data_IF_455874779838
#
_entry.id   IF_455874779838
#
_cell.length_a   1.000
_cell.length_b   1.000
_cell.length_c   1.000
_cell.angle_alpha   90.00
_cell.angle_beta   90.00
_cell.angle_gamma   90.00
#
_symmetry.space_group_name_H-M   'P 1'
#
loop_
_entity.id
_entity.type
_entity.pdbx_description
1 polymer ?
#
# COMPACT_ATOMS: atom_id res chain seq x y z
N UNK A 1 -2.84 -21.97 7.50
CA UNK A 1 -1.65 -20.69 7.80
C UNK A 1 -0.49 -21.65 8.60
N UNK A 2 -0.71 -22.68 9.52
CA UNK A 2 0.60 -23.43 9.75
C UNK A 2 1.56 -23.98 8.90
N UNK A 3 1.59 -24.08 7.60
CA UNK A 3 1.96 -24.44 6.53
C UNK A 3 2.76 -22.88 6.04
N UNK A 4 2.53 -22.10 6.14
CA UNK A 4 2.77 -20.83 5.33
C UNK A 4 3.88 -20.49 6.79
N UNK A 5 3.52 -20.60 8.43
CA UNK A 5 4.40 -20.35 8.86
C UNK A 5 6.02 -21.07 9.47
N UNK A 6 5.41 -22.70 8.94
CA UNK A 6 6.66 -23.73 8.95
C UNK A 6 7.70 -23.33 7.97
N UNK A 7 6.88 -23.07 6.44
CA UNK A 7 7.72 -22.89 5.30
C UNK A 7 8.46 -21.29 5.30
N UNK A 8 7.43 -20.65 5.98
CA UNK A 8 8.24 -19.00 6.17
C UNK A 8 9.42 -19.09 6.99
N UNK A 9 9.83 -20.28 8.23
CA UNK A 9 10.70 -20.49 9.58
C UNK A 9 11.89 -21.10 8.85
N UNK A 10 11.20 -22.49 7.71
CA UNK A 10 12.47 -22.85 7.20
C UNK A 10 13.09 -22.28 6.18
N UNK A 11 12.63 -20.97 5.61
CA UNK A 11 13.10 -20.14 5.01
C UNK A 11 14.23 -19.11 5.29
N UNK A 12 13.56 -18.76 6.54
CA UNK A 12 14.02 -17.61 7.20
C UNK A 12 15.70 -17.75 8.37
N UNK A 13 15.17 -19.43 8.74
CA UNK A 13 16.29 -19.71 9.63
C UNK A 13 17.79 -20.28 9.04
N UNK A 14 17.89 -20.60 7.88
CA UNK A 14 19.23 -20.61 7.50
C UNK A 14 19.54 -19.29 7.00
N UNK A 15 19.02 -18.49 6.64
CA UNK A 15 19.22 -17.39 5.55
C UNK A 15 19.88 -16.19 6.37
N UNK A 16 19.53 -16.19 7.39
CA UNK A 16 19.87 -14.94 8.32
C UNK A 16 19.07 -13.29 8.20
N UNK A 17 19.39 -12.66 9.03
CA UNK A 17 18.48 -10.91 8.46
C UNK A 17 19.21 -10.87 7.14
N UNK A 18 20.47 -10.71 7.31
CA UNK A 18 20.73 -10.24 5.43
C UNK A 18 20.30 -10.61 4.60
N UNK A 19 19.89 -11.80 3.84
CA UNK A 19 18.86 -12.59 2.88
C UNK A 19 17.66 -12.22 3.03
N UNK A 20 17.17 -11.96 4.02
CA UNK A 20 15.58 -11.11 4.35
C UNK A 20 15.82 -10.29 3.64
N UNK A 21 16.39 -9.28 4.39
CA UNK A 21 16.63 -7.68 3.55
C UNK A 21 16.75 -7.99 1.91
N UNK A 22 17.58 -8.47 1.51
CA UNK A 22 17.72 -8.99 -0.20
C UNK A 22 16.40 -8.75 -0.76
N UNK A 23 15.87 -9.87 -0.13
CA UNK A 23 14.26 -10.54 -0.94
C UNK A 23 13.39 -9.39 -0.36
N UNK A 24 12.97 -9.21 0.52
CA UNK A 24 12.39 -7.99 0.94
C UNK A 24 12.29 -6.51 0.03
N UNK A 25 13.63 -5.93 -0.36
CA UNK A 25 14.39 -5.20 -1.72
C UNK A 25 14.11 -5.47 -2.42
N UNK A 26 14.24 -6.45 -2.90
CA UNK A 26 13.64 -7.32 -4.75
C UNK A 26 11.65 -7.54 -4.55
N UNK A 27 11.41 -7.96 -3.50
CA UNK A 27 9.89 -7.71 -3.68
C UNK A 27 9.31 -6.55 -3.65
N UNK A 28 9.97 -5.48 -3.01
CA UNK A 28 9.51 -3.90 -3.37
C UNK A 28 9.56 -3.58 -4.41
N UNK A 29 10.52 -3.68 -4.70
CA UNK A 29 10.83 -3.07 -6.62
C UNK A 29 9.77 -3.90 -7.43
N UNK A 30 9.38 -5.11 -7.54
CA UNK A 30 8.31 -5.56 -8.22
C UNK A 30 7.52 -5.08 -7.65
N UNK A 31 6.88 -4.75 -6.23
CA UNK A 31 5.77 -4.18 -5.76
C UNK A 31 4.99 -2.74 -6.66
N UNK A 32 6.44 -1.95 -6.40
CA UNK A 32 6.17 -0.94 -7.12
C UNK A 32 5.91 -0.83 -8.54
N UNK A 33 6.29 -1.76 -9.15
CA UNK A 33 5.96 -2.10 -10.84
C UNK A 33 4.67 -2.69 -11.10
N UNK A 34 4.25 -3.09 -10.15
CA UNK A 34 3.11 -3.91 -10.23
C UNK A 34 1.75 -3.03 -10.02
N UNK A 35 2.31 -2.04 -8.64
CA UNK A 35 1.30 -0.75 -8.67
C UNK A 35 0.92 0.22 -10.00
N UNK A 36 1.93 0.16 -10.61
CA UNK A 36 1.95 1.16 -11.80
C UNK A 36 1.06 0.34 -12.78
N UNK A 37 1.23 -1.04 -12.87
CA UNK A 37 0.43 -1.76 -13.83
C UNK A 37 -1.07 -1.62 -13.14
N UNK A 38 -1.10 -1.78 -12.04
CA UNK A 38 -2.66 -1.89 -11.43
C UNK A 38 -3.54 -0.09 -11.57
N UNK A 39 -2.52 1.65 -11.52
CA UNK A 39 -2.51 2.39 -11.91
C UNK A 39 -3.29 2.33 -13.65
N UNK A 40 -2.34 2.11 -14.20
CA UNK A 40 -2.47 2.05 -15.74
C UNK A 40 -3.80 1.47 -16.05
N UNK A 41 -4.17 0.20 -15.43
CA UNK A 41 -5.08 -1.10 -15.71
C UNK A 41 -6.86 0.13 -15.03
N UNK A 42 -6.30 0.56 -14.04
CA UNK A 42 -7.57 1.38 -13.42
C UNK A 42 -8.07 2.32 -14.31
N UNK A 43 -6.85 3.22 -14.46
CA UNK A 43 -7.20 4.22 -14.98
C UNK A 43 -8.36 4.12 -16.53
N UNK A 44 -7.54 2.90 -17.36
CA UNK A 44 -7.82 2.24 -18.77
C UNK A 44 -9.50 2.16 -18.20
N UNK A 45 -9.86 1.00 -17.44
CA UNK A 45 -11.10 0.84 -17.29
C UNK A 45 -12.14 2.05 -16.48
N UNK A 46 -11.98 3.10 -15.50
CA UNK A 46 -12.14 4.14 -15.69
C UNK A 46 -11.91 5.02 -16.71
N UNK A 47 -12.14 4.87 -18.16
CA UNK A 47 -11.77 5.30 -19.39
C UNK A 47 -11.35 6.63 -19.38
N UNK A 48 -10.33 6.90 -18.29
CA UNK A 48 -8.92 7.67 -18.12
C UNK A 48 -9.50 8.66 -17.18
N UNK A 49 -8.19 9.76 -16.60
CA UNK A 49 -8.71 10.22 -15.46
C UNK A 49 -9.81 11.68 -15.31
N UNK A 50 -9.61 11.94 -16.52
CA UNK A 50 -11.00 12.99 -17.01
C UNK A 50 -12.23 12.67 -16.61
N UNK A 51 -12.95 11.28 -17.05
CA UNK A 51 -13.91 10.56 -16.96
C UNK A 51 -14.24 10.00 -14.95
N UNK A 52 -13.02 9.74 -14.59
CA UNK A 52 -13.09 9.10 -13.18
C UNK A 52 -13.49 10.64 -12.42
N UNK A 53 -12.53 12.03 -12.81
CA UNK A 53 -13.20 13.13 -12.10
C UNK A 53 -14.15 13.44 -12.35
N UNK A 54 -14.73 13.19 -13.38
CA UNK A 54 -16.22 13.71 -13.50
C UNK A 54 -17.25 12.68 -13.28
N UNK A 55 -17.01 11.77 -12.66
CA UNK A 55 -17.74 10.77 -12.19
C UNK A 55 -17.93 10.87 -10.58
N UNK A 56 -16.75 11.31 -10.17
CA UNK A 56 -16.82 11.58 -8.56
C UNK A 56 -17.62 12.88 -8.33
N UNK A 57 -17.10 13.74 -8.80
CA UNK A 57 -18.25 15.13 -9.24
C UNK A 57 -19.65 14.66 -8.86
N UNK A 58 -19.99 13.50 -9.76
CA UNK A 58 -21.45 13.59 -10.04
C UNK A 58 -22.01 12.69 -8.62
N UNK A 59 -20.94 12.00 -8.29
CA UNK A 59 -21.58 11.13 -6.89
C UNK A 59 -21.41 11.35 -5.66
N UNK A 60 -20.10 12.15 -5.60
CA UNK A 60 -19.90 13.45 -4.31
C UNK A 60 -18.39 14.03 -4.44
N UNK A 61 -18.99 15.92 -4.80
CA UNK A 61 -18.22 16.35 -5.06
C UNK A 61 -17.42 16.69 -3.79
N UNK A 62 -17.24 16.27 -2.46
CA UNK A 62 -16.48 17.01 -1.94
C UNK A 62 -15.13 15.68 -1.47
N UNK A 63 -15.21 14.51 -2.03
CA UNK A 63 -13.92 13.35 -2.25
C UNK A 63 -13.13 14.04 -3.00
N UNK A 64 -13.41 15.13 -3.83
CA UNK A 64 -12.38 15.67 -4.77
C UNK A 64 -12.01 17.43 -4.12
N UNK A 65 -12.50 17.56 -2.79
CA UNK A 65 -12.08 18.68 -2.17
C UNK A 65 -11.38 18.35 -0.55
N UNK A 66 -10.44 18.78 -0.45
CA UNK A 66 -9.46 18.57 0.70
C UNK A 66 -10.05 19.59 1.42
N UNK A 67 -10.25 20.53 1.43
CA UNK A 67 -11.32 21.52 2.22
C UNK A 67 -11.90 20.98 3.22
N UNK A 68 -13.14 20.27 2.50
CA UNK A 68 -13.94 19.30 2.96
C UNK A 68 -13.49 18.50 4.11
N UNK A 69 -12.88 17.62 3.96
CA UNK A 69 -12.10 16.25 4.76
C UNK A 69 -11.82 16.99 5.72
N UNK A 70 -11.35 18.38 6.14
CA UNK A 70 -10.32 18.75 7.06
C UNK A 70 -11.61 19.20 8.39
N UNK A 71 -12.53 20.42 7.51
CA UNK A 71 -13.25 21.06 8.02
C UNK A 71 -14.70 20.15 8.65
N UNK A 72 -14.74 19.03 8.18
CA UNK A 72 -15.26 18.02 9.04
C UNK A 72 -15.08 17.85 10.14
N UNK A 73 -16.09 17.62 11.61
CA UNK A 73 -15.43 17.40 12.93
C UNK A 73 -14.47 16.15 12.99
N UNK A 74 -15.10 14.81 11.68
CA UNK A 74 -15.23 13.82 12.17
C UNK A 74 -13.80 13.72 11.06
N UNK A 75 -13.07 14.29 9.95
CA UNK A 75 -11.88 14.22 9.37
C UNK A 75 -10.99 14.78 10.64
N UNK A 76 -11.13 15.74 10.95
CA UNK A 76 -9.66 16.39 12.06
C UNK A 76 -9.68 14.98 13.21
N UNK A 77 -10.94 14.38 14.23
CA UNK A 77 -10.61 13.82 14.70
C UNK A 77 -10.09 11.94 14.17
N UNK A 78 -10.49 11.30 13.36
CA UNK A 78 -9.82 10.88 12.65
C UNK A 78 -8.05 10.73 12.10
N UNK A 79 -7.80 11.88 12.12
CA UNK A 79 -6.55 12.30 11.62
C UNK A 79 -5.76 12.46 12.67
N UNK A 80 -6.43 12.59 13.95
CA UNK A 80 -6.13 12.99 15.55
C UNK A 80 -5.63 11.01 15.92
N UNK A 81 -6.65 10.42 15.55
CA UNK A 81 -6.72 9.52 16.28
C UNK A 81 -5.62 8.33 15.48
N UNK A 82 -5.60 8.45 14.56
CA UNK A 82 -4.00 7.66 13.37
C UNK A 82 -3.14 8.25 13.81
N UNK A 83 -2.75 9.54 14.29
CA UNK A 83 -1.71 9.85 14.62
C UNK A 83 -1.14 9.38 16.24
N UNK A 84 -1.93 9.31 17.00
CA UNK A 84 -1.97 8.37 18.34
C UNK A 84 -1.98 7.27 18.28
N UNK A 85 -2.44 6.38 17.42
CA UNK A 85 -2.91 4.75 17.26
C UNK A 85 -1.40 4.39 16.41
N UNK A 86 -0.79 5.28 15.16
CA UNK A 86 -0.02 4.52 14.53
C UNK A 86 1.37 5.21 15.13
N UNK A 87 1.58 6.26 15.25
CA UNK A 87 2.86 6.61 15.55
C UNK A 87 3.77 6.14 16.78
N UNK A 88 2.92 5.72 17.85
CA UNK A 88 3.60 5.30 18.93
C UNK A 88 3.99 2.98 18.86
N UNK A 89 3.14 2.89 17.58
CA UNK A 89 3.27 1.95 16.98
C UNK A 89 4.69 1.77 16.49
N UNK A 90 4.81 2.42 15.52
CA UNK A 90 5.81 2.84 14.33
C UNK A 90 7.29 2.46 15.38
N UNK A 91 7.08 3.08 16.48
CA UNK A 91 8.24 3.67 17.28
C UNK A 91 8.83 2.27 18.03
N UNK A 92 7.61 1.57 18.73
CA UNK A 92 8.04 0.33 19.33
C UNK A 92 7.73 -0.98 18.92
N UNK A 93 7.82 -0.85 17.31
CA UNK A 93 7.94 -1.81 16.36
C UNK A 93 9.25 -2.40 16.49
N UNK A 94 9.40 -3.95 17.29
CA UNK A 94 10.47 -4.82 17.20
C UNK A 94 11.32 -4.64 16.21
N UNK A 95 10.72 -4.85 14.40
CA UNK A 95 11.27 -5.20 13.66
C UNK A 95 11.96 -3.57 12.74
N UNK A 96 11.60 -2.94 13.00
CA UNK A 96 11.61 -1.21 12.62
C UNK A 96 13.15 -1.42 13.09
N UNK A 97 13.03 -1.24 14.75
CA UNK A 97 13.80 -1.58 15.71
C UNK A 97 15.45 -1.99 15.51
N UNK A 98 15.08 -3.75 14.95
CA UNK A 98 15.93 -4.43 14.98
C UNK A 98 16.89 -4.28 13.67
N UNK A 99 15.93 -3.40 12.47
CA UNK A 99 16.69 -3.01 11.44
C UNK A 99 17.61 -1.81 11.51
N UNK A 100 16.99 -1.08 12.50
CA UNK A 100 17.91 0.25 12.63
C UNK A 100 19.05 -0.29 13.50
N UNK A 101 19.35 -1.34 14.35
CA UNK A 101 19.83 -1.60 14.89
C UNK A 101 21.57 -2.41 14.10
N UNK A 102 20.92 -2.46 13.46
CA UNK A 102 21.93 -3.68 12.55
C UNK A 102 22.59 -2.44 11.39
N UNK A 103 22.41 -1.13 11.33
CA UNK A 103 23.40 -0.54 10.80
C UNK A 103 24.10 0.33 11.62
N UNK A 104 25.66 0.27 10.95
CA UNK A 104 26.46 0.12 11.98
C UNK A 104 26.82 2.24 11.66
N UNK A 105 26.58 2.83 10.56
CA UNK A 105 26.92 4.24 10.43
C UNK A 105 25.71 4.81 10.58
N UNK A 106 25.34 5.90 11.51
CA UNK A 106 24.31 6.81 11.62
C UNK A 106 23.85 7.29 10.32
N UNK A 107 24.82 8.10 9.71
CA UNK A 107 24.39 8.62 8.29
C UNK A 107 23.79 7.85 7.68
N UNK A 108 23.73 6.61 7.24
CA UNK A 108 23.15 5.76 6.66
C UNK A 108 21.36 5.45 7.18
N UNK A 109 21.40 5.25 8.31
CA UNK A 109 20.25 5.29 9.00
C UNK A 109 19.61 6.44 8.70
N UNK A 110 19.50 7.65 8.62
CA UNK A 110 18.92 9.00 8.47
C UNK A 110 18.35 9.04 6.81
N UNK A 111 19.87 8.39 6.08
CA UNK A 111 19.30 8.25 4.63
C UNK A 111 18.04 7.27 4.21
N UNK A 112 17.95 5.59 4.84
CA UNK A 112 17.10 4.95 4.67
C UNK A 112 15.65 5.74 5.15
N UNK A 113 15.42 6.49 6.19
CA UNK A 113 14.51 6.94 6.74
C UNK A 113 13.79 7.66 6.00
N UNK A 114 14.52 8.44 5.01
CA UNK A 114 14.06 9.72 4.45
C UNK A 114 13.93 8.84 2.86
N UNK A 115 14.33 7.91 2.38
CA UNK A 115 13.99 7.46 1.27
C UNK A 115 12.78 6.16 1.72
N UNK A 116 12.56 5.60 3.02
CA UNK A 116 11.34 5.05 3.02
C UNK A 116 10.10 5.99 3.50
N UNK A 117 10.48 7.32 4.27
CA UNK A 117 9.15 8.01 4.09
C UNK A 117 8.97 8.57 2.61
N UNK A 118 9.67 8.86 1.70
CA UNK A 118 9.14 9.32 0.24
C UNK A 118 8.67 8.02 0.20
N UNK A 119 8.86 6.95 -0.36
CA UNK A 119 8.36 5.79 -1.00
C UNK A 119 7.02 5.67 -0.21
N UNK A 120 6.96 5.95 0.97
CA UNK A 120 5.70 6.10 2.05
C UNK A 120 4.59 6.74 1.59
N UNK A 121 5.12 7.65 1.08
CA UNK A 121 4.18 9.00 0.70
C UNK A 121 3.62 8.62 -0.67
N UNK A 122 4.62 8.11 -2.01
CA UNK A 122 3.58 7.83 -3.07
C UNK A 122 3.36 6.36 -2.21
N UNK A 123 3.11 5.36 -1.67
CA UNK A 123 2.56 4.64 -1.87
C UNK A 123 0.69 5.18 -0.93
N UNK A 124 1.27 6.11 -0.46
CA UNK A 124 -0.39 6.75 0.15
C UNK A 124 -1.22 7.26 -1.18
N UNK A 125 -0.61 8.21 -2.31
CA UNK A 125 -1.07 8.46 -2.92
C UNK A 125 -1.38 7.42 -4.27
N UNK A 126 -0.64 6.58 -4.50
CA UNK A 126 -1.24 5.34 -5.20
C UNK A 126 -2.88 4.65 -4.51
N UNK A 127 -2.27 4.63 -3.17
CA UNK A 127 -3.70 4.15 -2.39
C UNK A 127 -5.30 5.02 -3.01
N UNK A 128 -4.93 6.26 -2.19
CA UNK A 128 -6.02 7.07 -2.71
C UNK A 128 -6.21 7.10 -4.06
N UNK A 129 -5.83 7.40 -5.08
CA UNK A 129 -5.76 7.14 -6.57
C UNK A 129 -6.80 5.92 -6.89
N UNK A 130 -6.21 4.91 -6.26
CA UNK A 130 -6.90 3.51 -6.50
C UNK A 130 -8.37 3.56 -6.05
N UNK A 131 -8.38 3.68 -4.19
CA UNK A 131 -9.61 4.28 -4.45
C UNK A 131 -10.63 4.76 -4.68
N UNK A 132 -10.20 6.03 -4.87
CA UNK A 132 -10.91 7.07 -5.72
C UNK A 132 -11.49 6.49 -7.20
N UNK A 133 -10.61 6.16 -7.73
CA UNK A 133 -10.98 5.62 -9.05
C UNK A 133 -11.99 4.27 -9.57
N UNK A 134 -12.02 2.91 -8.10
CA UNK A 134 -13.08 2.34 -8.22
C UNK A 134 -14.24 2.73 -7.49
N UNK A 135 -14.38 3.86 -7.39
CA UNK A 135 -15.50 4.34 -6.38
C UNK A 135 -16.08 5.59 -7.50
N UNK A 136 -14.92 5.89 -8.52
CA UNK A 136 -15.96 6.36 -9.61
C UNK A 136 -16.68 5.57 -10.41
N UNK A 137 -16.20 4.23 -10.52
CA UNK A 137 -16.79 2.98 -11.45
C UNK A 137 -18.40 2.93 -10.73
N UNK A 138 -18.80 2.94 -9.98
CA UNK A 138 -20.12 3.05 -8.88
C UNK A 138 -20.98 1.39 -9.23
N UNK A 139 -20.09 0.75 -8.55
CA UNK A 139 -19.91 -0.68 -9.08
C UNK A 139 -20.46 -0.88 -7.45
N UNK A 140 -22.06 -1.37 -6.81
CA UNK A 140 -22.16 -1.73 -6.02
C UNK A 140 -21.41 -2.92 -5.04
N UNK A 141 -21.10 -3.71 -6.17
CA UNK A 141 -20.09 -5.11 -5.79
C UNK A 141 -19.16 -4.50 -5.16
N UNK A 142 -18.42 -3.56 -5.82
CA UNK A 142 -16.78 -2.86 -5.10
C UNK A 142 -17.10 -2.45 -3.45
N UNK A 143 -18.40 -2.18 -3.16
CA UNK A 143 -18.28 -1.81 -1.59
C UNK A 143 -18.02 -3.13 -0.58
N UNK A 144 -18.70 -4.39 -0.84
CA UNK A 144 -17.65 -5.45 -0.09
C UNK A 144 -16.51 -5.82 -0.10
N UNK A 145 -15.60 -5.26 -0.97
CA UNK A 145 -14.56 -5.66 -1.40
C UNK A 145 -13.73 -5.34 -2.51
N UNK A 146 -13.03 -4.04 -2.22
CA UNK A 146 -12.91 -3.25 -3.95
C UNK A 146 -11.78 -4.33 -4.19
N UNK A 147 -10.70 -4.81 -3.13
CA UNK A 147 -9.79 -4.88 -3.40
C UNK A 147 -9.53 -6.40 -4.14
N UNK A 148 -11.16 -7.44 -3.77
CA UNK A 148 -11.26 -8.71 -4.57
C UNK A 148 -11.57 -8.57 -5.82
N UNK A 149 -12.87 -8.00 -5.82
CA UNK A 149 -13.26 -7.21 -7.20
C UNK A 149 -12.28 -6.64 -8.33
N UNK A 150 -11.26 -5.64 -8.19
CA UNK A 150 -10.34 -5.19 -8.85
C UNK A 150 -9.62 -6.51 -9.50
N UNK A 151 -8.72 -7.22 -8.43
CA UNK A 151 -7.91 -8.51 -8.46
C UNK A 151 -8.93 -9.21 -9.60
N UNK A 152 -10.10 -9.72 -9.26
CA UNK A 152 -10.83 -10.87 -10.43
C UNK A 152 -11.03 -9.65 -11.87
N UNK A 153 -10.85 -8.53 -12.19
CA UNK A 153 -10.89 -8.13 -13.14
C UNK A 153 -9.25 -7.73 -13.70
N UNK A 154 -8.06 -8.39 -13.52
CA UNK A 154 -6.92 -8.40 -13.90
C UNK A 154 -6.97 -9.60 -14.72
N UNK A 155 -5.91 -9.52 -15.56
CA UNK A 155 -5.56 -10.78 -16.82
C UNK A 155 -5.35 -11.86 -16.09
N UNK A 156 -5.06 -12.68 -16.12
CA UNK A 156 -4.93 -14.31 -15.55
C UNK A 156 -3.45 -14.12 -14.54
N UNK A 157 -2.32 -13.72 -16.05
CA UNK A 157 -0.96 -13.81 -15.53
C UNK A 157 -0.89 -12.40 -14.26
N UNK A 158 -1.50 -11.86 -14.43
CA UNK A 158 -1.40 -10.22 -13.67
C UNK A 158 -1.79 -10.58 -12.44
N UNK A 159 -2.75 -11.10 -12.37
CA UNK A 159 -3.38 -11.42 -10.83
C UNK A 159 -2.81 -12.40 -10.46
N UNK A 160 -2.14 -13.59 -11.31
CA UNK A 160 -1.15 -14.59 -10.29
C UNK A 160 0.28 -13.43 -9.67
N UNK A 161 0.61 -13.24 -10.38
CA UNK A 161 1.86 -12.15 -9.91
C UNK A 161 1.39 -11.63 -8.63
N UNK A 162 0.25 -10.51 -8.96
CA UNK A 162 0.10 -9.91 -8.02
C UNK A 162 -0.03 -10.32 -7.01
N UNK A 163 -0.95 -11.85 -6.62
CA UNK A 163 -1.05 -12.33 -5.53
C UNK A 163 0.08 -13.20 -4.81
N UNK A 164 0.68 -13.53 -5.83
CA UNK A 164 2.19 -14.38 -5.36
C UNK A 164 3.00 -13.08 -4.54
N UNK A 165 3.34 -11.34 -5.45
CA UNK A 165 3.76 -10.41 -4.39
C UNK A 165 3.23 -10.64 -2.83
N UNK A 166 1.76 -10.22 -2.84
CA UNK A 166 1.48 -9.81 -1.96
C UNK A 166 1.68 -11.24 -1.16
N UNK A 167 1.15 -12.29 -1.52
CA UNK A 167 1.97 -13.47 -0.05
C UNK A 167 3.36 -13.72 0.14
N UNK A 168 4.19 -13.21 -0.76
CA UNK A 168 5.87 -13.22 -0.54
C UNK A 168 6.21 -11.83 0.79
N UNK A 169 5.41 -10.94 0.29
CA UNK A 169 5.46 -9.94 1.45
C UNK A 169 4.80 -10.04 2.52
N UNK A 170 3.71 -10.36 3.17
CA UNK A 170 3.26 -11.36 4.25
C UNK A 170 4.11 -12.49 4.95
N UNK A 171 5.13 -12.97 4.72
CA UNK A 171 5.91 -13.64 4.70
C UNK A 171 7.51 -13.52 5.57
#
# INVERSE_FOLDING_TARGET
>A
CVLFAVFALAFVMPSGLKTVAWTDFIFSCFMIAMCIVCVVFVTVMGGGVSNIVSNLNTIDPSMLSFSSSITDNIGVATCMLWIFAVLPGGMTNQIYFQRVCAIKEEKQVNKSLILSAALSLLSFVWAVYMGLSLRSLNIAEIANGPTAWFMGKLPTGVMALFAALVFATLM
#
